data_IF_399997360328
#
_entry.id   IF_399997360328
#
_cell.length_a   1.000
_cell.length_b   1.000
_cell.length_c   1.000
_cell.angle_alpha   90.00
_cell.angle_beta   90.00
_cell.angle_gamma   90.00
#
_symmetry.space_group_name_H-M   'P 1'
#
loop_
_entity.id
_entity.type
_entity.pdbx_description
1 polymer ?
#
# COMPACT_ATOMS: atom_id res chain seq x y z
N UNK A 1 -15.41 10.83 21.42
CA UNK A 1 -14.82 9.72 21.39
C UNK A 1 -14.63 9.10 20.10
N UNK A 2 -13.11 8.81 19.48
CA UNK A 2 -12.70 8.75 18.33
C UNK A 2 -13.15 7.20 18.62
N UNK A 3 -13.87 6.84 17.74
CA UNK A 3 -14.29 4.99 17.48
C UNK A 3 -13.01 4.27 16.94
N UNK A 4 -13.57 3.25 17.54
CA UNK A 4 -11.81 1.95 16.98
C UNK A 4 -12.18 2.01 15.98
N UNK A 5 -10.72 2.44 15.37
CA UNK A 5 -10.64 2.51 13.69
C UNK A 5 -10.98 1.35 13.19
N UNK A 6 -11.31 1.20 11.88
CA UNK A 6 -11.79 0.17 11.09
C UNK A 6 -10.35 -0.73 11.42
N UNK A 7 -10.31 -2.04 10.87
CA UNK A 7 -9.13 -2.79 10.58
C UNK A 7 -8.31 -2.68 9.44
N UNK A 8 -9.04 -2.50 8.16
CA UNK A 8 -8.49 -2.05 7.49
C UNK A 8 -7.67 -0.67 7.03
N UNK A 9 -8.44 0.40 8.22
CA UNK A 9 -7.15 1.57 7.93
C UNK A 9 -6.40 1.37 8.55
N UNK A 10 -6.29 0.57 10.09
CA UNK A 10 -4.87 0.51 10.30
C UNK A 10 -3.82 -0.35 9.54
N UNK A 11 -4.39 -1.60 8.55
CA UNK A 11 -3.34 -2.09 7.59
C UNK A 11 -2.86 -0.56 6.97
N UNK A 12 -4.24 0.04 6.13
CA UNK A 12 -3.04 1.51 5.30
C UNK A 12 -2.23 1.98 6.20
N UNK A 13 -2.74 2.62 7.20
CA UNK A 13 -1.72 3.53 8.31
C UNK A 13 -0.28 2.57 8.13
N UNK A 14 -0.13 1.41 8.93
CA UNK A 14 1.20 0.52 8.78
C UNK A 14 1.52 0.22 7.29
N UNK A 15 1.02 0.57 6.10
CA UNK A 15 1.36 0.41 4.56
C UNK A 15 2.26 2.12 4.73
N UNK A 16 2.00 3.30 5.34
CA UNK A 16 1.88 4.30 4.57
C UNK A 16 3.70 4.77 5.78
N UNK A 17 3.16 3.91 7.04
CA UNK A 17 4.68 4.45 8.29
C UNK A 17 5.67 3.23 7.20
N UNK A 18 5.60 1.85 6.89
CA UNK A 18 6.70 0.92 6.56
C UNK A 18 7.27 1.78 4.79
N UNK A 19 6.58 2.57 4.48
CA UNK A 19 6.94 3.33 3.08
C UNK A 19 7.97 4.05 3.23
N UNK A 20 7.52 5.10 4.33
CA UNK A 20 8.17 6.54 4.69
C UNK A 20 8.96 6.01 5.34
N UNK A 21 9.42 4.73 6.10
CA UNK A 21 10.62 4.56 6.81
C UNK A 21 11.50 3.81 5.97
N UNK A 22 11.23 3.68 4.88
CA UNK A 22 11.86 2.37 3.76
C UNK A 22 11.94 1.22 4.33
N UNK A 23 11.47 0.45 4.76
CA UNK A 23 10.73 -0.98 5.41
C UNK A 23 10.17 -1.38 4.28
N UNK A 24 10.67 -2.09 3.27
CA UNK A 24 10.18 -2.51 2.20
C UNK A 24 9.88 -3.86 2.54
N UNK A 25 10.47 -4.49 3.33
CA UNK A 25 10.14 -6.21 3.90
C UNK A 25 8.48 -6.07 4.82
N UNK A 26 8.81 -5.05 5.50
CA UNK A 26 7.27 -4.82 5.94
C UNK A 26 6.10 -4.34 4.99
N UNK A 27 6.62 -3.55 4.43
CA UNK A 27 5.72 -2.96 3.18
C UNK A 27 4.73 -4.55 2.72
N UNK A 28 6.02 -5.25 2.14
CA UNK A 28 5.41 -6.63 0.92
C UNK A 28 4.46 -7.02 2.15
N UNK A 29 4.37 -7.71 3.25
CA UNK A 29 3.69 -8.28 3.87
C UNK A 29 2.23 -7.76 3.95
N UNK A 30 1.88 -6.75 3.44
CA UNK A 30 0.53 -5.86 3.81
C UNK A 30 -0.25 -6.08 2.91
N UNK A 31 0.42 -6.35 1.27
CA UNK A 31 0.05 -6.43 0.01
C UNK A 31 0.03 -7.96 -0.62
N UNK A 32 -1.20 -8.18 -0.86
CA UNK A 32 -1.53 -9.73 -1.68
C UNK A 32 -1.18 -9.77 -2.79
N UNK A 33 -0.23 -11.43 -3.10
CA UNK A 33 0.22 -11.38 -3.98
C UNK A 33 0.43 -10.62 -5.53
N UNK A 34 -1.03 -10.63 -5.83
CA UNK A 34 -1.80 -10.42 -6.97
C UNK A 34 -2.42 -9.56 -7.06
N UNK A 35 -1.92 -8.19 -5.65
CA UNK A 35 -2.18 -7.06 -5.84
C UNK A 35 -2.12 -6.10 -6.89
N UNK A 36 -2.66 -5.26 -7.55
CA UNK A 36 -2.71 -4.71 -8.46
C UNK A 36 -2.71 -2.92 -7.68
N UNK A 37 -1.53 -2.01 -7.85
CA UNK A 37 -1.48 -0.75 -7.97
C UNK A 37 -1.48 0.14 -9.25
N UNK A 38 -2.93 1.13 -9.49
CA UNK A 38 -3.10 1.82 -10.64
C UNK A 38 -2.67 2.65 -10.16
N UNK A 39 -1.66 3.30 -11.71
CA UNK A 39 -0.70 4.55 -11.37
C UNK A 39 -1.53 5.48 -12.56
N UNK A 40 -2.43 6.57 -12.44
CA UNK A 40 -3.01 7.50 -13.18
C UNK A 40 -2.16 7.95 -14.20
N UNK A 41 -1.79 9.03 -15.35
CA UNK A 41 -1.58 9.90 -16.13
C UNK A 41 -1.06 9.17 -17.17
N UNK A 42 -0.07 9.81 -17.84
CA UNK A 42 0.80 9.76 -19.20
C UNK A 42 2.35 9.93 -18.95
N UNK A 43 2.80 9.08 -18.28
CA UNK A 43 4.26 9.31 -18.07
C UNK A 43 4.67 7.56 -18.18
N UNK A 44 6.27 7.31 -17.76
CA UNK A 44 6.88 6.42 -17.60
C UNK A 44 6.25 4.99 -16.47
N UNK A 45 5.63 5.64 -15.59
CA UNK A 45 5.06 5.14 -14.28
C UNK A 45 3.85 4.67 -14.65
N UNK A 46 3.03 5.10 -15.41
CA UNK A 46 1.62 4.68 -15.74
C UNK A 46 1.03 3.39 -16.14
N UNK A 47 -0.16 2.98 -15.33
CA UNK A 47 -0.76 1.75 -15.83
C UNK A 47 -0.82 0.85 -14.59
N UNK A 48 -1.21 -0.09 -14.64
CA UNK A 48 -1.30 -1.40 -13.78
C UNK A 48 -0.02 -2.15 -13.51
N UNK A 49 0.28 -2.14 -12.25
CA UNK A 49 1.71 -3.04 -12.03
C UNK A 49 0.89 -4.10 -11.01
N UNK A 50 1.02 -5.41 -11.22
CA UNK A 50 0.34 -6.16 -10.94
C UNK A 50 1.77 -7.08 -10.58
N UNK A 51 1.40 -7.46 -8.72
CA UNK A 51 2.38 -7.92 -7.91
C UNK A 51 3.01 -7.10 -7.30
N UNK A 52 4.17 -7.98 -5.99
CA UNK A 52 4.84 -7.12 -5.42
C UNK A 52 6.61 -8.05 -5.77
#
# INVERSE_FOLDING_TARGET
MMGDMHPNAQVVMKGFQAFGEGDMAALKELFAEDAVWHTGGRNKFSGDHVGI
#
